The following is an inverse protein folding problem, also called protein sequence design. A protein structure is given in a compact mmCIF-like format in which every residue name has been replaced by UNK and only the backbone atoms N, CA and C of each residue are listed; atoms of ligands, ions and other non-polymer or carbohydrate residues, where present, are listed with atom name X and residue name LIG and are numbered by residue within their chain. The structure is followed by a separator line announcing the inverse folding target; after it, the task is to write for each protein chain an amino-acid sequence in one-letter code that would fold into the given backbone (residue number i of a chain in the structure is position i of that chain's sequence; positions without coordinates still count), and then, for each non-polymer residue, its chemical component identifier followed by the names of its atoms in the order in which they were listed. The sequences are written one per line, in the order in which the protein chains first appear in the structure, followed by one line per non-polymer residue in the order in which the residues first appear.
data_IF_558311335652
#
_entry.id   IF_558311335652
#
_cell.length_a   1.000
_cell.length_b   1.000
_cell.length_c   1.000
_cell.angle_alpha   90.00
_cell.angle_beta   90.00
_cell.angle_gamma   90.00
#
_symmetry.space_group_name_H-M   'P 1'
#
loop_
_entity.id
_entity.type
_entity.pdbx_description
1 polymer ?
#
# COMPACT_ATOMS: atom_id res chain seq x y z
N UNK A 1 7.99 17.50 38.12
CA UNK A 1 8.04 17.84 36.83
C UNK A 1 7.25 16.66 35.85
N UNK A 2 6.51 16.20 35.18
CA UNK A 2 5.82 15.37 34.55
C UNK A 2 6.69 15.35 32.79
N UNK A 3 7.75 14.80 32.68
CA UNK A 3 8.24 14.72 31.43
C UNK A 3 6.81 14.77 30.60
N UNK A 4 6.70 15.94 29.42
CA UNK A 4 6.02 15.14 28.11
C UNK A 4 6.72 14.56 27.43
N UNK A 5 6.62 13.49 27.31
CA UNK A 5 6.89 12.62 26.37
C UNK A 5 6.34 12.96 24.97
N UNK A 6 7.49 13.91 24.26
CA UNK A 6 7.14 14.50 22.63
C UNK A 6 6.52 13.16 21.81
N UNK A 7 4.96 13.24 21.52
CA UNK A 7 4.30 12.44 21.21
C UNK A 7 4.95 12.39 19.88
N UNK A 8 4.70 10.91 19.08
CA UNK A 8 5.38 10.70 17.75
C UNK A 8 4.56 11.59 16.70
N UNK A 9 5.60 11.97 15.98
CA UNK A 9 4.75 12.47 14.53
C UNK A 9 3.41 11.61 14.13
N UNK A 10 2.37 12.35 13.88
CA UNK A 10 1.28 12.00 13.09
C UNK A 10 1.11 12.32 11.63
N UNK A 11 1.23 11.14 10.89
CA UNK A 11 1.06 11.42 9.29
C UNK A 11 -0.37 11.32 8.69
N UNK A 12 -0.60 11.94 7.78
CA UNK A 12 -1.84 11.59 6.83
C UNK A 12 -2.26 10.12 6.76
N UNK A 13 -1.22 9.49 5.91
CA UNK A 13 -2.10 8.05 6.33
C UNK A 13 -1.73 7.10 7.86
N UNK A 14 -1.53 7.72 9.10
CA UNK A 14 -1.52 7.35 10.60
C UNK A 14 -3.15 6.92 10.50
N UNK A 15 -3.96 6.43 10.86
CA UNK A 15 -5.22 6.09 11.65
C UNK A 15 -5.37 5.02 12.33
N UNK A 16 -6.20 5.68 13.21
CA UNK A 16 -6.66 5.28 14.43
C UNK A 16 -7.32 3.78 14.20
N UNK A 17 -7.18 2.51 14.43
CA UNK A 17 -8.04 1.15 14.17
C UNK A 17 -8.53 1.25 15.69
N UNK A 18 -10.15 0.80 15.93
CA UNK A 18 -11.00 0.60 17.12
C UNK A 18 -10.75 -0.54 17.77
N UNK A 19 -10.58 -0.14 19.05
CA UNK A 19 -9.65 -1.91 19.95
C UNK A 19 -11.11 -2.36 19.89
N UNK A 20 -11.75 -3.19 18.75
CA UNK A 20 -12.84 -3.66 19.27
C UNK A 20 -12.51 -5.63 18.67
N UNK A 21 -12.83 -6.24 19.22
CA UNK A 21 -12.84 -7.85 18.78
C UNK A 21 -13.06 -8.04 17.61
N UNK A 22 -13.88 -7.05 16.65
CA UNK A 22 -14.36 -7.01 15.08
C UNK A 22 -12.55 -6.26 14.58
N UNK A 23 -12.15 -5.59 15.06
CA UNK A 23 -10.81 -4.95 14.37
C UNK A 23 -9.32 -5.65 14.17
N UNK A 24 -9.62 -6.54 15.82
CA UNK A 24 -8.09 -7.05 16.63
C UNK A 24 -7.52 -7.73 15.67
N UNK A 25 -7.96 -8.66 14.76
CA UNK A 25 -6.90 -9.69 13.67
C UNK A 25 -7.13 -9.15 12.43
N UNK A 26 -7.79 -8.19 12.49
CA UNK A 26 -7.47 -7.43 10.73
C UNK A 26 -6.68 -6.86 10.35
N UNK A 27 -5.61 -6.94 9.32
CA UNK A 27 -4.58 -5.93 9.21
C UNK A 27 -4.31 -4.76 9.30
N UNK A 28 -3.53 -3.84 9.77
CA UNK A 28 -3.73 -2.73 10.39
C UNK A 28 -3.89 -2.04 9.14
N UNK A 29 -3.61 -1.79 7.61
CA UNK A 29 -3.51 -1.69 6.33
C UNK A 29 -4.75 -1.55 6.05
N UNK A 30 -5.15 -2.81 6.17
CA UNK A 30 -6.42 -3.40 5.44
C UNK A 30 -7.39 -2.04 6.37
N UNK A 31 -7.40 -2.64 7.70
CA UNK A 31 -8.44 -1.83 8.30
C UNK A 31 -8.67 -0.74 8.23
N UNK A 32 -7.19 0.08 8.35
CA UNK A 32 -7.00 1.88 8.21
C UNK A 32 -7.79 1.99 6.71
N UNK A 33 -6.99 1.39 5.10
CA UNK A 33 -7.85 1.80 4.17
C UNK A 33 -9.61 1.32 4.33
N UNK A 34 -10.50 0.80 4.94
CA UNK A 34 -11.38 0.18 5.19
C UNK A 34 -12.08 1.46 5.77
N UNK A 35 -11.65 1.64 6.76
CA UNK A 35 -12.27 3.22 7.66
C UNK A 35 -11.98 4.12 7.50
N UNK A 36 -11.32 4.88 6.37
CA UNK A 36 -10.75 5.94 5.94
C UNK A 36 -11.66 6.86 4.90
N UNK A 37 -12.74 5.19 4.40
CA UNK A 37 -13.54 5.70 3.10
C UNK A 37 -15.09 6.02 4.02
N UNK A 38 -15.41 5.63 5.25
CA UNK A 38 -16.34 6.16 5.65
C UNK A 38 -16.58 6.92 7.09
N UNK A 39 -17.58 7.39 7.13
CA UNK A 39 -17.85 8.41 8.38
C UNK A 39 -18.54 7.49 9.77
N UNK A 40 -18.34 8.01 10.64
CA UNK A 40 -18.73 7.46 12.02
C UNK A 40 -20.04 6.81 12.05
N UNK A 41 -21.11 7.85 11.64
CA UNK A 41 -22.54 7.70 11.40
C UNK A 41 -22.64 6.55 10.06
N UNK A 42 -21.83 6.41 9.26
CA UNK A 42 -22.28 5.26 8.24
C UNK A 42 -21.89 4.08 8.54
N UNK A 43 -20.55 3.45 9.31
CA UNK A 43 -20.31 2.75 10.38
C UNK A 43 -21.15 2.03 11.12
N UNK A 44 -21.64 2.92 12.09
CA UNK A 44 -22.67 2.59 13.09
C UNK A 44 -24.03 1.86 12.37
N UNK A 45 -24.42 2.40 11.43
CA UNK A 45 -25.59 1.47 10.76
C UNK A 45 -25.22 0.32 10.57
N UNK A 46 -24.17 -0.40 9.64
CA UNK A 46 -23.85 -1.73 9.63
C UNK A 46 -23.87 -2.89 10.41
N UNK A 47 -23.72 -2.44 11.79
CA UNK A 47 -23.29 -3.55 12.78
C UNK A 47 -22.39 -4.55 12.47
N UNK A 48 -21.05 -4.02 12.85
CA UNK A 48 -20.52 -4.98 12.24
C UNK A 48 -20.08 -6.21 13.56
N UNK A 49 -19.93 -7.57 12.54
CA UNK A 49 -20.61 -9.03 13.87
C UNK A 49 -18.86 -9.25 14.78
N UNK A 50 -18.86 -8.66 15.45
CA UNK A 50 -17.79 -9.35 16.49
C UNK A 50 -17.05 -10.88 16.77
N UNK A 51 -18.43 -11.57 16.16
CA UNK A 51 -18.27 -13.46 16.38
C UNK A 51 -17.90 -13.96 15.18
N UNK A 52 -17.67 -13.39 14.23
CA UNK A 52 -17.29 -13.79 12.34
C UNK A 52 -15.90 -13.97 12.71
N UNK A 53 -15.66 -14.99 12.14
CA UNK A 53 -13.92 -15.39 12.03
C UNK A 53 -13.32 -14.64 11.10
N UNK A 54 -11.63 -14.25 10.82
CA UNK A 54 -11.27 -13.31 10.26
C UNK A 54 -11.84 -12.92 8.23
N UNK A 55 -12.02 -14.43 7.76
CA UNK A 55 -12.23 -14.52 6.62
C UNK A 55 -13.63 -13.82 6.51
N UNK A 56 -14.40 -14.09 7.43
CA UNK A 56 -16.00 -13.56 7.13
C UNK A 56 -16.05 -12.32 7.72
N UNK A 57 -14.96 -11.35 8.22
CA UNK A 57 -15.00 -10.15 8.75
C UNK A 57 -14.71 -9.32 7.40
N UNK A 58 -13.51 -9.92 6.89
CA UNK A 58 -13.09 -9.57 6.02
C UNK A 58 -14.06 -9.57 4.56
N UNK A 59 -15.02 -10.39 4.00
CA UNK A 59 -15.96 -11.07 3.43
C UNK A 59 -17.18 -9.88 3.53
N UNK A 60 -17.63 -9.76 4.87
CA UNK A 60 -18.08 -8.72 5.28
C UNK A 60 -18.37 -6.84 5.00
N UNK A 61 -16.73 -6.65 5.41
CA UNK A 61 -16.27 -5.41 4.85
C UNK A 61 -16.26 -5.22 3.59
N UNK A 62 -16.17 -6.05 2.65
CA UNK A 62 -16.08 -6.32 1.23
C UNK A 62 -17.49 -6.04 0.46
N UNK A 63 -18.37 -6.30 1.21
CA UNK A 63 -19.59 -6.63 0.75
C UNK A 63 -20.12 -5.23 1.22
N UNK A 64 -20.09 -4.68 2.06
CA UNK A 64 -20.23 -3.31 2.39
C UNK A 64 -19.56 -2.18 1.50
N UNK A 65 -18.27 -2.63 1.09
CA UNK A 65 -17.00 -1.61 0.51
C UNK A 65 -17.81 -1.54 -1.35
N UNK A 66 -18.35 -3.03 -1.66
CA UNK A 66 -19.12 -2.96 -2.64
C UNK A 66 -20.43 -2.12 -3.01
N UNK A 67 -20.97 -2.30 -2.62
CA UNK A 67 -22.78 -1.61 -2.05
C UNK A 67 -22.30 -0.37 -2.20
N UNK A 68 -21.19 0.16 -1.28
CA UNK A 68 -21.13 1.59 -1.07
C UNK A 68 -20.33 2.09 -2.20
N UNK A 69 -19.60 1.77 -3.12
CA UNK A 69 -18.71 2.01 -4.38
C UNK A 69 -20.30 1.97 -5.47
N UNK A 70 -21.02 1.13 -5.19
CA UNK A 70 -21.88 0.70 -6.48
C UNK A 70 -22.67 2.11 -5.99
N UNK A 71 -23.52 2.40 -5.22
CA UNK A 71 -24.33 3.63 -4.67
C UNK A 71 -23.61 4.84 -5.07
N UNK A 72 -22.52 4.68 -4.65
CA UNK A 72 -21.69 5.95 -5.41
C UNK A 72 -21.86 6.44 -6.38
N UNK A 73 -21.43 5.57 -7.53
CA UNK A 73 -21.60 5.37 -8.91
C UNK A 73 -22.23 6.05 -9.66
N UNK A 74 -23.78 5.34 -8.70
CA UNK A 74 -25.02 5.59 -9.49
C UNK A 74 -25.33 6.67 -9.06
N UNK A 75 -25.34 7.54 -7.65
CA UNK A 75 -25.10 8.63 -7.79
C UNK A 75 -24.44 9.49 -8.43
N UNK A 76 -23.75 9.33 -8.86
CA UNK A 76 -22.77 9.98 -9.64
C UNK A 76 -22.91 10.22 -11.24
N UNK A 77 -24.02 9.80 -11.39
CA UNK A 77 -24.39 9.74 -13.01
C UNK A 77 -24.69 11.03 -13.29
N UNK A 78 -24.48 11.53 -14.83
CA UNK A 78 -24.50 10.50 -16.21
C UNK A 78 -22.71 10.56 -15.90
N UNK A 79 -21.83 10.93 -15.04
CA UNK A 79 -20.06 10.30 -15.14
C UNK A 79 -19.71 9.67 -14.04
N UNK A 80 -18.72 9.17 -14.43
CA UNK A 80 -18.36 7.88 -13.03
C UNK A 80 -17.93 8.26 -11.69
N UNK A 81 -17.38 8.02 -10.62
CA UNK A 81 -17.25 8.58 -9.49
C UNK A 81 -15.87 8.76 -9.41
N UNK A 82 -14.60 8.35 -10.12
CA UNK A 82 -13.43 8.67 -10.19
C UNK A 82 -13.69 10.20 -11.32
N UNK A 83 -14.24 10.45 -12.03
CA UNK A 83 -14.79 12.19 -12.42
C UNK A 83 -15.35 12.75 -11.62
N UNK A 84 -16.10 12.47 -10.93
CA UNK A 84 -17.15 13.53 -10.18
C UNK A 84 -16.51 13.54 -8.97
N UNK A 85 -15.76 12.74 -8.28
CA UNK A 85 -14.98 12.79 -6.90
C UNK A 85 -13.85 11.54 -6.49
N UNK A 86 -13.09 11.53 -7.36
CA UNK A 86 -11.18 11.21 -7.38
C UNK A 86 -10.95 10.88 -6.06
N UNK A 87 -11.07 11.89 -5.14
CA UNK A 87 -10.45 11.12 -3.99
C UNK A 87 -11.18 9.70 -3.34
N UNK A 88 -12.04 10.40 -3.30
CA UNK A 88 -13.51 9.19 -2.72
C UNK A 88 -13.22 8.15 -3.60
N UNK A 89 -13.18 8.04 -4.80
CA UNK A 89 -12.88 6.42 -5.36
C UNK A 89 -11.55 5.91 -5.15
N UNK A 90 -10.61 6.84 -5.12
CA UNK A 90 -9.60 6.06 -5.22
C UNK A 90 -9.69 5.74 -3.59
N UNK A 91 -9.86 6.09 -2.47
CA UNK A 91 -10.09 5.75 -1.05
C UNK A 91 -10.80 3.74 -1.02
N UNK A 92 -11.55 3.99 -1.67
CA UNK A 92 -12.83 2.80 -1.60
C UNK A 92 -12.06 1.91 -2.54
N UNK A 93 -11.11 2.32 -3.89
CA UNK A 93 -10.72 0.79 -4.28
C UNK A 93 -9.11 0.95 -3.89
N UNK A 94 -8.54 1.65 -2.81
CA UNK A 94 -7.05 1.10 -2.22
C UNK A 94 -8.41 0.23 -0.99
N UNK A 95 -8.73 0.66 -0.49
CA UNK A 95 -9.52 -0.60 0.62
C UNK A 95 -10.05 -1.82 -0.35
N UNK A 96 -10.84 -2.06 -1.41
CA UNK A 96 -11.08 -3.07 -2.16
C UNK A 96 -9.84 -3.87 -2.79
N UNK A 97 -8.82 -3.26 -2.87
CA UNK A 97 -7.64 -3.67 -3.18
C UNK A 97 -6.95 -4.09 -1.96
N UNK A 98 -6.90 -3.85 -0.80
CA UNK A 98 -6.58 -4.27 0.59
C UNK A 98 -7.19 -5.56 0.80
N UNK A 99 -8.67 -5.55 0.71
CA UNK A 99 -8.98 -6.43 1.49
C UNK A 99 -9.20 -7.90 0.22
N UNK A 100 -9.02 -8.05 -0.83
CA UNK A 100 -8.69 -8.76 -1.85
C UNK A 100 -7.38 -9.35 -1.24
N UNK A 101 -5.97 -8.67 -1.32
CA UNK A 101 -5.05 -9.26 -0.86
C UNK A 101 -5.24 -10.12 0.38
N UNK A 102 -5.98 -9.83 1.57
CA UNK A 102 -6.28 -10.63 2.94
C UNK A 102 -6.85 -11.73 2.42
N UNK A 103 -7.76 -11.48 1.39
CA UNK A 103 -9.43 -12.88 0.77
C UNK A 103 -8.20 -13.57 -0.04
N UNK A 104 -6.68 -13.46 -0.31
CA UNK A 104 -5.63 -14.02 -1.33
C UNK A 104 -7.20 -13.88 -2.47
N UNK A 105 -7.59 -12.58 -3.06
CA UNK A 105 -8.25 -12.43 -4.20
C UNK A 105 -7.17 -12.07 -5.30
N UNK A 106 -6.15 -12.68 -5.37
CA UNK A 106 -5.30 -11.80 -6.23
C UNK A 106 -5.33 -11.43 -7.75
N UNK A 107 -6.32 -12.50 -8.62
CA UNK A 107 -6.16 -11.42 -9.84
C UNK A 107 -7.42 -9.88 -10.18
N UNK A 108 -8.42 -10.53 -8.62
CA UNK A 108 -9.02 -8.96 -8.89
C UNK A 108 -7.95 -8.01 -8.01
N UNK A 109 -7.15 -7.98 -6.84
CA UNK A 109 -6.92 -7.74 -6.51
C UNK A 109 -5.73 -6.57 -8.00
N UNK A 110 -5.22 -7.20 -8.42
CA UNK A 110 -4.26 -7.12 -9.34
C UNK A 110 -5.12 -6.00 -10.34
N UNK A 111 -6.26 -6.45 -11.05
CA UNK A 111 -7.49 -5.72 -11.94
C UNK A 111 -7.70 -4.13 -11.13
N UNK A 112 -8.06 -4.45 -9.58
CA UNK A 112 -8.06 -2.90 -9.04
C UNK A 112 -6.74 -1.79 -9.04
N UNK A 113 -6.08 -2.61 -8.57
CA UNK A 113 -4.76 -1.86 -8.91
C UNK A 113 -4.03 -1.36 -9.78
N UNK A 114 -4.42 -2.09 -11.16
CA UNK A 114 -4.66 -1.69 -12.65
C UNK A 114 -5.56 -0.14 -12.90
N UNK A 115 -6.78 -0.54 -12.48
CA UNK A 115 -7.87 0.42 -12.78
C UNK A 115 -7.63 1.54 -11.87
N UNK A 116 -7.25 1.30 -11.09
CA UNK A 116 -6.38 2.70 -10.10
C UNK A 116 -4.99 3.52 -10.78
N UNK A 117 -4.96 2.75 -11.04
CA UNK A 117 -3.55 3.39 -11.90
C UNK A 117 -3.51 4.04 -13.74
N UNK A 118 -4.54 3.34 -13.92
CA UNK A 118 -5.33 3.76 -15.60
C UNK A 118 -6.07 5.15 -15.43
N UNK A 119 -6.54 5.10 -14.22
CA UNK A 119 -7.90 6.61 -14.50
C UNK A 119 -7.23 6.99 -13.09
N UNK A 120 -6.00 7.90 -13.23
CA UNK A 120 -5.80 9.28 -12.36
C UNK A 120 -6.55 10.37 -12.19
N UNK A 121 -6.35 11.47 -11.68
CA UNK A 121 -7.30 12.25 -11.70
C UNK A 121 -7.14 13.28 -13.49
N UNK A 122 -8.43 13.45 -13.72
CA UNK A 122 -8.46 13.70 -15.25
C UNK A 122 -7.64 15.61 -15.28
N UNK A 123 -7.33 15.56 -15.96
CA UNK A 123 -6.53 16.81 -16.66
C UNK A 123 -7.15 17.50 -17.92
N UNK A 124 -7.66 18.46 -17.38
CA UNK A 124 -8.90 19.23 -18.67
C UNK A 124 -7.80 20.07 -19.61
N UNK A 125 -6.28 20.14 -19.51
CA UNK A 125 -5.66 20.02 -21.07
C UNK A 125 -5.25 19.13 -21.73
N UNK A 126 -4.90 18.07 -20.53
CA UNK A 126 -4.94 16.86 -22.05
C UNK A 126 -6.19 16.48 -22.33
N UNK A 127 -7.71 16.67 -21.68
CA UNK A 127 -8.02 15.71 -22.34
C UNK A 127 -8.41 14.74 -21.69
N UNK A 128 -7.00 14.29 -21.06
CA UNK A 128 -7.44 12.60 -20.51
C UNK A 128 -7.24 12.53 -18.92
N UNK A 129 -6.91 11.45 -19.09
CA UNK A 129 -6.67 10.69 -17.11
C UNK A 129 -5.39 10.72 -17.03
N UNK A 130 -4.62 11.66 -16.01
CA UNK A 130 -3.42 11.64 -15.58
C UNK A 130 -2.81 10.11 -15.02
N UNK A 131 -1.90 9.99 -15.15
CA UNK A 131 -1.62 8.31 -14.36
C UNK A 131 -0.71 8.57 -12.84
N UNK A 132 -1.84 7.94 -11.92
CA UNK A 132 -1.65 7.96 -10.30
C UNK A 132 -0.09 7.30 -10.06
N UNK A 133 0.50 8.23 -9.61
CA UNK A 133 2.06 7.45 -8.98
C UNK A 133 1.87 6.87 -7.44
N UNK A 134 1.12 6.98 -6.43
CA UNK A 134 0.58 6.19 -5.96
C UNK A 134 0.20 4.69 -6.17
N UNK A 135 -1.12 5.02 -7.43
CA UNK A 135 -1.27 3.27 -7.66
C UNK A 135 -0.11 2.82 -8.23
N UNK A 136 0.50 3.12 -9.17
CA UNK A 136 1.62 2.40 -9.70
C UNK A 136 3.02 1.63 -8.66
N UNK A 137 3.17 2.80 -7.46
CA UNK A 137 3.43 1.99 -6.06
C UNK A 137 2.62 0.65 -5.63
N UNK A 138 1.73 0.89 -5.31
CA UNK A 138 0.88 -0.58 -5.26
C UNK A 138 0.67 -1.43 -6.21
N UNK A 139 0.79 -0.99 -7.40
CA UNK A 139 0.80 -2.10 -9.03
C UNK A 139 2.01 -2.88 -8.72
N UNK A 140 3.19 -2.20 -8.32
CA UNK A 140 4.72 -2.66 -8.46
C UNK A 140 4.72 -3.61 -7.07
N UNK A 141 4.60 -3.67 -6.15
CA UNK A 141 4.37 -4.53 -5.38
C UNK A 141 2.98 -5.72 -5.35
N UNK A 142 1.90 -5.24 -5.96
CA UNK A 142 1.15 -6.62 -6.28
C UNK A 142 1.88 -7.85 -7.48
N UNK A 143 2.14 -6.56 -8.32
CA UNK A 143 2.82 -7.67 -9.51
C UNK A 143 3.90 -8.40 -9.19
N UNK A 144 5.00 -7.77 -7.94
CA UNK A 144 6.35 -8.44 -7.39
C UNK A 144 5.42 -9.62 -6.79
N UNK A 145 4.72 -9.64 -6.16
CA UNK A 145 4.07 -10.94 -5.17
C UNK A 145 3.57 -12.08 -6.38
N UNK A 146 2.97 -11.57 -7.28
CA UNK A 146 2.59 -12.28 -8.02
C UNK A 146 3.45 -12.80 -8.95
N UNK A 147 4.80 -12.87 -9.01
CA UNK A 147 6.12 -13.55 -9.98
C UNK A 147 6.12 -12.37 -11.08
N UNK A 148 5.83 -11.40 -11.27
CA UNK A 148 5.69 -11.29 -12.50
C UNK A 148 6.61 -9.51 -12.00
N UNK A 149 8.18 -10.00 -12.09
CA UNK A 149 9.08 -9.45 -11.57
C UNK A 149 10.13 -8.20 -12.47
N UNK A 150 9.85 -8.53 -13.56
CA UNK A 150 10.28 -7.13 -14.85
C UNK A 150 9.17 -6.22 -14.92
N UNK A 151 8.21 -6.71 -14.62
CA UNK A 151 6.71 -5.85 -14.83
C UNK A 151 7.29 -4.95 -13.92
N UNK A 152 7.10 -5.67 -12.32
CA UNK A 152 7.16 -5.06 -11.40
C UNK A 152 8.15 -4.15 -10.93
N UNK A 153 9.74 -4.08 -11.41
CA UNK A 153 10.66 -3.78 -11.46
C UNK A 153 10.69 -2.02 -12.44
N UNK A 154 9.91 -2.39 -13.18
CA UNK A 154 9.72 -1.49 -14.35
C UNK A 154 8.39 -0.55 -13.65
N UNK A 155 7.67 -0.99 -12.98
CA UNK A 155 7.01 -0.11 -12.39
C UNK A 155 7.01 1.10 -10.98
N UNK A 156 8.29 0.40 -10.28
CA UNK A 156 9.34 0.53 -9.15
C UNK A 156 10.68 1.65 -10.11
N UNK A 157 10.89 1.19 -10.66
CA UNK A 157 11.64 2.17 -11.04
C UNK A 157 11.33 3.14 -12.18
N UNK A 158 9.80 3.73 -12.38
CA UNK A 158 9.50 4.42 -13.26
C UNK A 158 8.88 5.67 -11.59
N UNK A 159 8.09 4.81 -10.60
CA UNK A 159 7.33 5.54 -9.35
C UNK A 159 8.37 6.29 -8.41
N UNK A 160 9.77 5.41 -7.73
CA UNK A 160 10.71 6.21 -7.00
C UNK A 160 11.10 7.45 -7.44
N UNK A 161 11.49 8.26 -8.67
CA UNK A 161 11.91 9.50 -8.63
C UNK A 161 10.61 10.55 -7.73
N UNK A 162 9.56 9.95 -8.40
CA UNK A 162 8.32 11.01 -7.53
C UNK A 162 7.94 10.93 -6.52
N UNK A 163 8.56 9.51 -5.41
CA UNK A 163 8.40 9.23 -4.29
C UNK A 163 9.30 9.77 -3.70
N UNK A 164 11.06 10.43 -4.14
CA UNK A 164 11.43 10.99 -3.62
C UNK A 164 11.68 12.40 -3.75
N UNK A 165 11.22 12.68 -4.58
CA UNK A 165 10.56 14.42 -4.65
C UNK A 165 9.13 15.02 -3.97
N UNK A 166 8.52 14.12 -3.87
CA UNK A 166 6.81 14.23 -3.18
C UNK A 166 7.41 14.86 -1.53
N UNK A 167 6.38 16.10 -1.79
CA UNK A 167 6.63 17.02 -0.35
C UNK A 167 6.36 16.14 0.98
N UNK A 168 5.62 15.37 1.02
CA UNK A 168 5.14 14.90 2.20
C UNK A 168 6.14 13.34 2.54
N UNK A 169 6.70 13.39 1.55
CA UNK A 169 7.48 11.58 1.79
C UNK A 169 9.15 12.10 1.28
N UNK A 170 8.97 12.58 1.04
CA UNK A 170 10.69 12.74 0.85
C UNK A 170 11.58 11.55 0.63
N UNK A 171 12.96 11.64 0.86
CA UNK A 171 14.09 10.37 0.49
C UNK A 171 14.08 9.68 1.39
N UNK A 172 13.14 9.63 2.65
CA UNK A 172 13.47 8.20 3.36
C UNK A 172 12.02 8.03 3.90
N UNK A 173 11.08 8.35 3.33
CA UNK A 173 9.43 8.16 3.80
C UNK A 173 9.62 6.30 3.59
N UNK A 174 8.71 6.11 4.41
CA UNK A 174 8.28 4.24 4.45
C UNK A 174 7.91 3.54 3.09
N UNK A 175 7.42 4.50 2.12
CA UNK A 175 6.65 4.20 0.52
C UNK A 175 8.26 3.97 -0.24
N UNK A 176 9.34 5.25 -0.02
CA UNK A 176 10.60 5.28 -0.59
C UNK A 176 11.26 3.87 -0.09
N UNK A 177 11.45 3.35 0.76
CA UNK A 177 12.23 1.85 1.25
C UNK A 177 11.05 1.02 0.77
N UNK A 178 9.93 0.52 1.21
CA UNK A 178 8.75 -0.56 0.11
C UNK A 178 9.34 -0.52 -1.24
N UNK A 179 9.75 0.61 -1.83
CA UNK A 179 9.70 0.44 -3.29
C UNK A 179 11.00 0.35 -3.88
N UNK A 180 12.34 1.07 -2.51
CA UNK A 180 13.53 0.24 -2.81
C UNK A 180 13.80 -1.33 -2.53
N UNK A 181 12.71 -1.71 -1.68
CA UNK A 181 12.95 -2.88 -1.19
C UNK A 181 12.32 -4.13 -2.48
N UNK A 182 10.97 -3.77 -3.38
CA UNK A 182 10.78 -4.18 -4.27
C UNK A 182 11.64 -4.39 -5.48
N UNK A 183 12.45 -3.30 -5.62
CA UNK A 183 13.10 -3.66 -6.72
C UNK A 183 14.67 -4.46 -6.19
N UNK A 184 14.88 -4.28 -5.29
CA UNK A 184 15.73 -4.98 -4.76
C UNK A 184 15.46 -6.75 -4.72
N UNK A 185 14.17 -6.62 -4.42
CA UNK A 185 13.31 -8.18 -4.75
C UNK A 185 13.64 -8.83 -6.05
N UNK A 186 13.11 -7.98 -6.74
CA UNK A 186 12.61 -8.10 -8.45
C UNK A 186 13.88 -8.11 -9.17
N UNK A 187 15.05 -8.01 -8.76
CA UNK A 187 16.44 -7.81 -9.33
C UNK A 187 17.05 -8.99 -8.58
N UNK A 188 16.82 -9.63 -7.61
CA UNK A 188 17.40 -10.72 -7.12
C UNK A 188 16.36 -11.88 -7.56
N UNK A 189 15.15 -12.21 -8.05
CA UNK A 189 14.74 -13.20 -8.48
C UNK A 189 15.12 -12.96 -10.23
N UNK A 190 15.29 -12.38 -10.61
CA UNK A 190 16.10 -12.00 -12.10
C UNK A 190 17.32 -12.27 -12.10
N UNK A 191 17.92 -12.75 -10.96
CA UNK A 191 19.32 -13.18 -10.93
C UNK A 191 20.65 -11.82 -11.06
N UNK A 192 19.82 -10.88 -11.03
CA UNK A 192 21.19 -9.84 -10.95
C UNK A 192 21.62 -9.16 -9.86
N UNK A 193 22.25 -10.54 -8.93
CA UNK A 193 22.47 -10.58 -7.33
C UNK A 193 23.14 -9.29 -7.13
N UNK A 194 24.30 -8.27 -7.81
CA UNK A 194 24.85 -7.17 -7.73
C UNK A 194 24.48 -6.17 -7.26
N UNK A 195 22.92 -6.21 -8.26
CA UNK A 195 22.39 -4.99 -8.03
C UNK A 195 21.27 -5.06 -6.99
N UNK A 196 20.71 -6.56 -6.70
CA UNK A 196 19.90 -6.39 -5.36
C UNK A 196 20.12 -6.01 -4.09
N UNK A 197 22.02 -6.41 -4.28
CA UNK A 197 22.54 -6.14 -3.14
C UNK A 197 22.64 -4.61 -3.05
N UNK A 198 23.33 -3.99 -3.89
CA UNK A 198 23.21 -2.45 -3.93
C UNK A 198 21.72 -1.94 -3.16
N UNK A 199 20.50 -2.58 -3.71
CA UNK A 199 19.65 -1.67 -3.91
C UNK A 199 18.86 -2.06 -1.93
N UNK A 200 19.19 -3.27 -1.74
CA UNK A 200 19.19 -3.77 -0.31
C UNK A 200 20.64 -2.87 0.51
N UNK A 201 21.28 -2.64 0.18
CA UNK A 201 22.30 -1.70 1.22
C UNK A 201 22.21 -0.18 0.98
N UNK A 202 21.24 0.18 -0.02
CA UNK A 202 20.74 1.94 0.26
C UNK A 202 19.84 2.12 0.95
N UNK A 203 19.07 0.65 1.24
CA UNK A 203 17.71 0.89 2.10
C UNK A 203 18.39 0.99 3.60
N UNK A 204 19.28 0.10 3.93
CA UNK A 204 20.03 -0.27 5.05
C UNK A 204 20.35 1.51 5.75
N UNK A 205 21.19 1.74 4.78
CA UNK A 205 21.96 3.34 4.78
C UNK A 205 20.87 4.13 4.98
N UNK A 206 19.64 4.03 4.53
CA UNK A 206 18.51 5.26 5.03
C UNK A 206 17.99 4.77 6.16
N UNK A 207 17.42 3.65 6.51
CA UNK A 207 17.23 3.01 7.77
C UNK A 207 18.08 3.50 9.38
N UNK A 208 19.49 2.63 9.05
CA UNK A 208 20.80 3.61 10.16
C UNK A 208 20.41 4.82 10.00
N UNK A 209 19.73 5.87 9.20
CA UNK A 209 20.10 7.19 9.22
C UNK A 209 18.49 7.87 9.70
N UNK A 210 17.30 6.92 9.73
CA UNK A 210 16.25 7.52 10.23
C UNK A 210 16.14 7.99 11.58
N UNK A 211 16.74 7.61 12.66
CA UNK A 211 17.24 7.98 14.04
C UNK A 211 17.26 9.60 14.48
N UNK A 212 15.68 10.06 14.90
CA UNK A 212 16.19 11.68 15.03
C UNK A 212 15.66 12.30 13.93
N UNK A 213 15.12 11.56 12.74
CA UNK A 213 14.68 12.43 11.33
C UNK A 213 12.92 12.13 11.73
N UNK A 214 12.29 12.90 10.75
CA UNK A 214 11.02 12.81 10.52
C UNK A 214 9.77 11.46 10.63
N UNK A 215 10.61 10.37 10.36
CA UNK A 215 9.95 9.17 10.00
C UNK A 215 10.58 8.12 10.78
N UNK A 216 11.58 8.59 12.08
CA UNK A 216 12.14 7.92 13.55
C UNK A 216 10.81 6.57 13.34
N UNK A 217 10.10 7.04 13.63
CA UNK A 217 9.08 5.83 14.55
C UNK A 217 8.98 4.93 13.94
N UNK A 218 9.17 4.65 12.44
CA UNK A 218 8.87 3.58 11.64
C UNK A 218 10.58 2.58 11.57
N UNK A 219 10.98 3.56 12.15
CA UNK A 219 12.77 2.26 11.87
C UNK A 219 12.37 1.17 12.64
N UNK A 220 12.22 0.75 13.44
CA UNK A 220 11.84 -0.45 13.72
C UNK A 220 11.36 -1.62 13.01
N UNK A 221 10.08 -1.24 12.15
CA UNK A 221 9.10 -2.15 11.31
C UNK A 221 10.15 -1.91 9.66
N UNK A 222 10.56 -1.10 9.64
CA UNK A 222 11.60 -0.59 8.55
C UNK A 222 12.95 -1.81 8.44
N UNK A 223 13.31 -1.94 9.63
CA UNK A 223 14.68 -2.90 10.03
C UNK A 223 14.47 -4.25 9.79
N UNK A 224 12.83 -4.49 10.35
CA UNK A 224 12.40 -6.10 10.27
C UNK A 224 12.26 -6.54 8.70
N UNK A 225 11.67 -5.19 7.95
CA UNK A 225 11.16 -5.72 6.72
C UNK A 225 12.73 -6.01 5.90
N UNK A 226 14.40 -4.96 6.80
CA UNK A 226 15.33 -5.19 5.71
C UNK A 226 15.80 -6.83 5.65
N UNK A 227 15.98 -7.30 7.33
CA UNK A 227 15.95 -8.75 7.55
C UNK A 227 14.81 -9.62 6.85
N UNK A 228 14.15 -9.25 6.25
CA UNK A 228 13.28 -10.39 5.87
C UNK A 228 13.81 -10.55 4.53
N UNK A 229 14.07 -9.72 3.88
CA UNK A 229 14.79 -9.15 2.37
C UNK A 229 16.08 -9.76 2.08
N UNK A 230 16.64 -9.41 3.46
CA UNK A 230 18.12 -10.37 3.24
C UNK A 230 18.11 -11.81 3.52
N UNK A 231 17.07 -12.09 3.90
CA UNK A 231 17.04 -14.02 4.32
C UNK A 231 16.51 -14.23 2.90
N UNK A 232 15.42 -13.64 2.10
CA UNK A 232 14.89 -13.90 1.19
C UNK A 232 15.97 -14.23 0.01
N UNK A 233 16.95 -12.73 0.07
CA UNK A 233 17.76 -13.38 -1.47
C UNK A 233 19.05 -14.30 -1.05
N UNK A 234 19.20 -14.64 0.14
CA UNK A 234 20.08 -15.67 0.57
C UNK A 234 19.73 -16.91 0.29
N UNK A 235 18.59 -17.26 0.70
CA UNK A 235 17.85 -18.28 -0.14
C UNK A 235 17.88 -18.26 -1.26
N UNK A 236 17.60 -17.11 -2.28
CA UNK A 236 17.35 -17.27 -3.52
C UNK A 236 18.87 -17.61 -4.28
N UNK A 237 19.18 -16.96 -3.48
CA UNK A 237 20.94 -16.97 -4.34
C UNK A 237 21.67 -18.74 -3.73
N UNK A 238 21.06 -19.25 -2.94
CA UNK A 238 21.36 -20.75 -2.46
C UNK A 238 21.28 -21.45 -3.20
N UNK A 239 19.64 -21.82 -3.76
CA UNK A 239 18.86 -22.63 -4.20
C UNK A 239 19.56 -22.45 -6.13
N UNK A 240 20.16 -21.22 -5.90
CA UNK A 240 20.75 -21.34 -7.60
C UNK A 240 22.39 -21.31 -7.70
N UNK A 241 22.98 -21.65 -6.48
CA UNK A 241 24.25 -22.49 -6.73
C UNK A 241 24.87 -23.37 -7.51
N UNK A 242 23.40 -24.25 -7.68
CA UNK A 242 23.92 -25.72 -8.47
C UNK A 242 23.57 -25.51 -9.94
N UNK A 243 22.89 -24.66 -10.06
CA UNK A 243 22.51 -24.20 -11.63
C UNK A 243 23.94 -23.80 -12.30
#
# INVERSE_FOLDING_TARGET
MAATAKLAPTFPWDHDIPKTPFWSNIEYTTARNFLQCFTEGELLQKQLDDALPLRGKLESLEIFLDESLEAREYASRPQSLHRADYQLWMKLKLAQSSIAKDLEKRQEQEKIVREMYANGPYDPVSGTNTKNMSALLNLSGVLEYDGLHAEAEAAAREVLPWLQKHEMLGADAPQVLSCMRTIARTTGKQRHWSESNLWAGKVEELIDGMGGRRFAKYEEDERKCLEELREELKAWKGDHKFD
#
